data_IF_779597914774
#
_entry.id   IF_779597914774
#
_cell.length_a   1.000
_cell.length_b   1.000
_cell.length_c   1.000
_cell.angle_alpha   90.00
_cell.angle_beta   90.00
_cell.angle_gamma   90.00
#
_symmetry.space_group_name_H-M   'P 1'
#
loop_
_entity.id
_entity.type
_entity.pdbx_description
1 polymer ?
#
# COMPACT_ATOMS: atom_id res chain seq x y z
N UNK A 1 -11.06 -3.61 -6.74
CA UNK A 1 -10.57 -4.72 -6.59
C UNK A 1 -11.55 -6.23 -6.87
N UNK A 2 -11.88 -6.43 -7.51
CA UNK A 2 -13.23 -7.80 -7.39
C UNK A 2 -12.89 -8.94 -6.64
N UNK A 3 -12.23 -9.32 -6.23
CA UNK A 3 -11.20 -10.49 -5.45
C UNK A 3 -10.99 -9.63 -4.05
N UNK A 4 -10.61 -9.18 -3.51
CA UNK A 4 -10.67 -8.21 -2.23
C UNK A 4 -11.46 -7.19 -2.22
N UNK A 5 -12.13 -7.07 -2.82
CA UNK A 5 -13.52 -5.75 -2.36
C UNK A 5 -13.58 -5.32 -0.92
N UNK A 6 -13.51 -4.00 -0.64
CA UNK A 6 -14.17 -3.92 0.78
C UNK A 6 -13.08 -4.88 2.19
N UNK A 7 -11.90 -4.95 1.35
CA UNK A 7 -10.58 -5.52 2.41
C UNK A 7 -9.61 -4.11 2.40
N UNK A 8 -9.32 -3.77 4.03
CA UNK A 8 -8.48 -3.10 3.74
C UNK A 8 -6.84 -3.55 3.79
N UNK A 9 -6.80 -2.16 2.43
CA UNK A 9 -5.01 -2.71 2.07
C UNK A 9 -4.67 -0.93 2.45
N UNK A 10 -2.72 -1.29 1.85
CA UNK A 10 -2.12 0.14 1.71
C UNK A 10 -2.59 0.88 0.94
N UNK A 11 -2.31 2.20 1.09
CA UNK A 11 -2.67 3.65 0.38
C UNK A 11 -2.81 2.78 -0.69
N UNK A 12 -2.10 2.50 -1.77
CA UNK A 12 -2.11 2.33 -3.55
C UNK A 12 -1.81 1.01 -3.76
N UNK A 13 -2.29 0.41 -4.45
CA UNK A 13 -1.77 -1.06 -5.30
C UNK A 13 -2.46 -0.80 -6.40
N UNK A 14 -1.67 -1.05 -7.42
CA UNK A 14 -1.94 -1.18 -9.05
C UNK A 14 -0.78 -1.74 -9.49
N UNK A 15 -1.02 -1.72 -10.90
CA UNK A 15 -0.21 -2.02 -11.56
C UNK A 15 -0.08 -1.35 -13.10
N UNK A 16 1.50 -1.31 -13.37
CA UNK A 16 1.71 -0.20 -14.64
C UNK A 16 0.73 -0.98 -15.76
N UNK A 17 0.52 0.08 -16.61
CA UNK A 17 0.32 0.31 -18.07
C UNK A 17 1.49 -0.82 -18.82
N UNK A 18 0.85 -1.33 -20.02
CA UNK A 18 2.14 -1.34 -21.19
C UNK A 18 2.86 -0.47 -21.23
N UNK A 19 4.36 -0.66 -21.33
CA UNK A 19 5.40 0.10 -21.44
C UNK A 19 5.35 1.26 -20.45
N UNK A 20 4.36 1.28 -19.21
CA UNK A 20 5.08 2.28 -18.57
C UNK A 20 5.52 1.75 -17.26
N UNK A 21 6.64 2.73 -16.59
CA UNK A 21 7.63 2.16 -15.85
C UNK A 21 7.05 2.31 -14.46
N UNK A 22 7.27 1.75 -13.60
CA UNK A 22 6.47 1.31 -12.40
C UNK A 22 6.69 2.50 -11.55
N UNK A 23 7.60 2.74 -11.45
CA UNK A 23 7.82 4.48 -10.89
C UNK A 23 6.78 5.63 -11.27
N UNK A 24 6.42 5.82 -12.72
CA UNK A 24 5.28 6.38 -13.06
C UNK A 24 3.97 5.81 -12.98
N UNK A 25 4.20 4.38 -13.04
CA UNK A 25 2.93 3.52 -12.26
C UNK A 25 2.39 4.64 -11.02
N UNK A 26 3.14 4.16 -9.61
CA UNK A 26 2.71 4.83 -8.62
C UNK A 26 2.75 6.36 -8.15
N UNK A 27 2.98 6.64 -8.94
CA UNK A 27 2.80 8.49 -9.37
C UNK A 27 1.48 8.66 -9.46
N UNK A 28 1.16 8.09 -11.04
CA UNK A 28 -0.07 8.01 -11.66
C UNK A 28 -0.89 8.09 -10.82
N UNK A 29 -0.72 6.22 -10.10
CA UNK A 29 -2.42 5.93 -9.62
C UNK A 29 -2.24 6.70 -8.25
N UNK A 30 -1.24 7.17 -8.02
CA UNK A 30 -1.57 7.75 -6.41
C UNK A 30 -2.60 9.57 -6.67
N UNK A 31 -2.10 9.98 -7.61
CA UNK A 31 -2.69 11.16 -8.44
C UNK A 31 -4.05 10.97 -8.80
N UNK A 32 -4.21 9.52 -9.35
CA UNK A 32 -5.54 9.74 -10.15
C UNK A 32 -6.85 8.60 -8.28
N UNK A 33 -6.28 7.73 -7.69
CA UNK A 33 -6.99 7.39 -6.54
C UNK A 33 -7.21 8.08 -5.14
N UNK A 34 -6.04 9.08 -4.95
CA UNK A 34 -5.80 9.54 -3.80
C UNK A 34 -5.76 11.16 -3.84
N UNK A 35 -5.49 11.59 -5.51
CA UNK A 35 -5.02 13.44 -5.02
C UNK A 35 -3.93 13.05 -4.67
N UNK A 36 -2.49 12.64 -4.60
CA UNK A 36 -1.56 12.72 -3.80
C UNK A 36 -0.25 12.97 -5.12
N UNK A 37 0.41 13.89 -5.20
CA UNK A 37 1.63 14.27 -5.24
C UNK A 37 2.89 14.47 -4.35
N UNK A 38 3.99 13.43 -4.09
CA UNK A 38 5.04 13.68 -3.26
C UNK A 38 6.19 12.94 -3.81
N UNK A 39 7.31 13.05 -3.11
CA UNK A 39 8.41 12.61 -3.46
C UNK A 39 7.96 10.44 -3.01
N UNK A 40 8.28 10.00 -4.09
CA UNK A 40 8.21 8.68 -3.55
C UNK A 40 9.93 7.59 -3.60
N UNK A 41 10.05 6.47 -2.41
CA UNK A 41 10.80 6.16 -2.05
C UNK A 41 11.44 4.60 -2.58
N UNK A 42 11.92 3.98 -2.87
CA UNK A 42 11.55 2.34 -3.53
C UNK A 42 12.33 2.03 -2.06
N UNK A 43 11.73 0.83 -1.75
CA UNK A 43 11.64 0.20 -0.15
C UNK A 43 12.73 -1.28 -0.48
N UNK A 44 11.68 -2.07 -1.25
CA UNK A 44 12.22 -3.65 -1.49
C UNK A 44 10.92 -4.35 -3.01
N UNK A 45 11.01 -5.12 -3.20
CA UNK A 45 10.42 -6.09 -3.46
C UNK A 45 10.01 -7.54 -3.23
N UNK A 46 9.31 -7.93 -3.89
CA UNK A 46 8.74 -9.29 -3.18
C UNK A 46 7.94 -9.92 -4.03
N UNK A 47 7.82 -11.35 -4.41
CA UNK A 47 6.96 -12.20 -5.23
C UNK A 47 5.68 -13.12 -3.99
N UNK A 48 4.58 -12.20 -4.56
CA UNK A 48 3.24 -12.44 -4.21
C UNK A 48 2.18 -13.40 -4.41
N UNK A 49 2.25 -14.81 -3.94
CA UNK A 49 0.76 -15.65 -4.51
C UNK A 49 -0.19 -16.09 -3.52
N UNK A 50 -1.37 -15.71 -3.58
CA UNK A 50 -2.27 -16.13 -2.88
C UNK A 50 -3.50 -16.27 -3.24
N UNK A 51 -4.72 -17.46 -2.61
CA UNK A 51 -5.97 -17.67 -3.06
C UNK A 51 -7.03 -16.81 -2.35
N UNK A 52 -8.10 -16.75 -3.32
CA UNK A 52 -8.91 -15.80 -2.37
C UNK A 52 -10.32 -16.94 -1.79
N UNK A 53 -10.37 -17.90 -1.70
CA UNK A 53 -11.83 -18.95 -1.67
C UNK A 53 -11.45 -19.75 -2.73
N UNK A 54 -13.03 -19.59 -3.71
CA UNK A 54 -13.08 -20.59 -4.96
C UNK A 54 -13.42 -19.25 -5.94
N UNK A 55 -12.99 -18.19 -5.37
CA UNK A 55 -12.93 -16.68 -6.39
C UNK A 55 -12.31 -16.72 -7.35
N UNK A 56 -10.87 -16.91 -7.07
CA UNK A 56 -9.73 -16.63 -7.46
C UNK A 56 -8.05 -17.12 -6.62
N UNK A 57 -7.31 -16.41 -7.92
CA UNK A 57 -5.92 -16.36 -7.03
C UNK A 57 -5.24 -14.93 -7.43
N UNK A 58 -4.55 -14.56 -6.63
CA UNK A 58 -3.27 -13.46 -7.10
C UNK A 58 -2.09 -13.85 -7.48
N UNK A 59 -1.18 -13.79 -8.58
CA UNK A 59 0.47 -14.11 -7.96
C UNK A 59 0.98 -13.00 -8.87
N UNK A 60 2.07 -12.07 -8.32
CA UNK A 60 2.30 -11.62 -8.92
C UNK A 60 3.90 -10.76 -8.41
N UNK A 61 4.79 -9.95 -8.79
CA UNK A 61 5.99 -9.43 -8.36
C UNK A 61 5.12 -8.06 -7.97
N UNK A 62 5.47 -7.96 -6.17
CA UNK A 62 5.13 -6.74 -6.14
C UNK A 62 6.50 -5.37 -5.57
N UNK A 63 6.00 -4.55 -6.17
CA UNK A 63 7.51 -2.88 -5.57
C UNK A 63 6.61 -2.37 -4.58
N UNK A 64 7.33 -2.29 -3.52
CA UNK A 64 7.05 -1.45 -2.32
C UNK A 64 7.68 -0.40 -2.07
N UNK A 65 7.38 0.62 -2.15
CA UNK A 65 7.63 2.29 -2.00
C UNK A 65 6.84 3.03 -0.89
N UNK A 66 7.40 3.81 -0.37
CA UNK A 66 7.15 5.12 0.80
C UNK A 66 7.15 6.28 0.33
N UNK A 67 6.44 7.18 0.53
CA UNK A 67 6.02 8.42 0.48
C UNK A 67 5.53 9.60 1.64
N UNK A 68 6.27 10.65 1.54
CA UNK A 68 5.84 11.31 2.65
C UNK A 68 4.41 12.22 2.70
N UNK A 69 3.45 12.79 2.91
CA UNK A 69 2.28 13.44 2.17
C UNK A 69 1.63 14.41 3.55
N UNK A 70 1.68 15.60 3.79
CA UNK A 70 1.11 15.91 4.54
C UNK A 70 -0.22 16.83 4.36
N UNK A 71 -0.28 16.68 3.02
CA UNK A 71 -1.59 17.88 2.04
C UNK A 71 -3.06 16.69 2.64
N UNK A 72 -4.21 17.66 1.76
CA UNK A 72 -5.68 17.27 1.58
C UNK A 72 -5.32 15.97 1.02
N UNK A 73 -6.23 14.50 1.30
CA UNK A 73 -6.39 13.52 0.19
C UNK A 73 -7.95 13.55 0.12
N UNK A 74 -7.88 13.46 -1.85
CA UNK A 74 -9.68 13.58 -2.25
C UNK A 74 -9.44 12.30 -2.97
N UNK A 75 -10.22 10.91 -2.30
CA UNK A 75 -10.03 9.83 -2.69
C UNK A 75 -11.13 9.87 -3.73
N UNK A 76 -11.00 8.83 -5.02
CA UNK A 76 -11.84 8.80 -5.61
C UNK A 76 -12.89 7.66 -5.12
N UNK A 77 -14.09 7.72 -4.98
CA UNK A 77 -15.02 7.00 -4.56
C UNK A 77 -15.53 5.65 -5.58
N UNK A 78 -14.91 5.93 -6.47
CA UNK A 78 -14.72 4.56 -7.96
C UNK A 78 -13.89 3.52 -7.41
N UNK A 79 -12.75 4.54 -7.14
CA UNK A 79 -11.55 3.49 -6.19
C UNK A 79 -11.08 2.89 -5.17
N UNK A 80 -11.39 4.07 -4.58
CA UNK A 80 -11.23 4.18 -2.65
C UNK A 80 -13.11 4.08 -1.95
N UNK A 81 -13.89 3.06 -1.22
CA UNK A 81 -14.49 3.31 -0.50
C UNK A 81 -14.12 3.88 0.58
N UNK A 82 -12.90 3.71 1.24
CA UNK A 82 -12.86 4.28 2.54
C UNK A 82 -11.22 4.23 2.80
N UNK A 83 -10.63 5.32 3.38
CA UNK A 83 -9.34 5.43 4.03
C UNK A 83 -9.41 5.79 5.34
N UNK A 84 -8.71 5.78 6.02
CA UNK A 84 -7.80 6.21 7.59
C UNK A 84 -6.77 6.22 7.84
N UNK A 85 -6.46 6.66 8.71
CA UNK A 85 -4.62 7.35 9.21
C UNK A 85 -4.63 6.77 10.37
N UNK A 86 -3.47 5.62 10.54
CA UNK A 86 -3.39 5.00 11.59
C UNK A 86 -1.76 5.02 12.07
N UNK A 87 -1.50 4.98 14.02
CA UNK A 87 -0.51 5.00 14.36
C UNK A 87 0.23 3.77 13.82
N UNK A 88 1.92 3.52 13.88
CA UNK A 88 2.13 2.05 13.42
C UNK A 88 1.08 0.73 14.68
N UNK A 89 1.45 1.67 16.18
CA UNK A 89 0.98 0.66 17.33
C UNK A 89 -0.45 0.39 16.70
N UNK A 90 -0.85 1.48 16.81
CA UNK A 90 -2.84 0.92 16.26
C UNK A 90 -3.21 0.16 14.87
N UNK A 91 -2.56 0.42 14.24
CA UNK A 91 -2.12 -0.85 12.75
C UNK A 91 -2.39 -1.78 12.83
N UNK A 92 -0.87 -2.25 14.26
CA UNK A 92 -0.06 -3.55 14.62
C UNK A 92 -1.67 -4.16 15.33
N UNK A 93 -2.44 -3.33 16.55
CA UNK A 93 -3.53 -3.80 16.76
C UNK A 93 -4.50 -4.32 15.94
N UNK A 94 -5.13 -3.61 15.14
CA UNK A 94 -6.16 -4.14 14.33
C UNK A 94 -5.72 -5.02 13.36
N UNK A 95 -4.44 -5.26 13.12
CA UNK A 95 -4.50 -6.58 12.29
C UNK A 95 -4.35 -7.55 13.05
N UNK A 96 -4.17 -7.62 14.16
CA UNK A 96 -3.90 -8.76 15.16
C UNK A 96 -5.44 -8.97 15.62
N UNK A 97 -6.13 -8.05 15.70
CA UNK A 97 -7.59 -8.63 16.44
C UNK A 97 -8.67 -8.44 14.95
N UNK A 98 -8.23 -8.30 13.79
CA UNK A 98 -9.28 -8.76 12.68
C UNK A 98 -8.48 -9.29 11.68
N UNK A 99 -7.30 -9.70 11.48
CA UNK A 99 -6.46 -10.07 10.16
C UNK A 99 -7.34 -10.30 9.15
N UNK A 100 -8.31 -11.02 8.98
CA UNK A 100 -9.29 -11.44 7.79
C UNK A 100 -9.68 -10.13 7.18
N UNK A 101 -9.95 -8.80 7.64
CA UNK A 101 -9.76 -7.58 7.34
C UNK A 101 -9.48 -6.86 6.31
N UNK A 102 -7.96 -7.50 6.83
CA UNK A 102 -6.89 -7.04 5.84
C UNK A 102 -6.33 -7.91 4.42
N UNK A 103 -6.32 -7.15 3.46
CA UNK A 103 -5.09 -7.43 2.46
C UNK A 103 -4.04 -8.84 2.59
N UNK A 104 -3.99 -9.85 2.23
CA UNK A 104 -2.75 -10.70 2.57
C UNK A 104 -1.37 -9.85 2.44
N UNK A 105 -1.42 -9.36 1.07
CA UNK A 105 -0.21 -8.53 0.55
C UNK A 105 0.21 -7.36 1.53
N UNK A 106 -0.80 -6.83 1.50
CA UNK A 106 -0.82 -5.39 3.04
C UNK A 106 -0.36 -6.08 4.13
N UNK A 107 -0.82 -7.23 4.53
CA UNK A 107 -0.21 -7.64 6.13
C UNK A 107 1.43 -8.07 5.99
N UNK A 108 1.77 -8.95 4.81
CA UNK A 108 3.02 -9.44 4.28
C UNK A 108 3.97 -8.16 4.10
N UNK A 109 3.52 -7.21 3.63
CA UNK A 109 4.27 -5.98 3.89
C UNK A 109 4.55 -5.10 5.02
N UNK A 110 3.82 -5.14 5.94
CA UNK A 110 4.03 -4.46 6.80
C UNK A 110 4.75 -5.16 7.99
N UNK A 111 4.75 -6.55 8.08
CA UNK A 111 5.98 -7.12 8.77
C UNK A 111 6.92 -7.02 8.30
N UNK A 112 7.28 -6.74 6.66
CA UNK A 112 8.60 -6.79 6.22
C UNK A 112 8.94 -5.50 6.38
N UNK A 113 8.19 -4.84 6.64
CA UNK A 113 8.28 -2.99 6.44
C UNK A 113 9.29 -3.02 8.33
N UNK A 114 7.79 -3.26 9.25
CA UNK A 114 8.36 -3.29 10.65
C UNK A 114 9.68 -3.92 11.25
N UNK A 115 9.81 -5.29 10.02
CA UNK A 115 10.88 -6.43 10.42
C UNK A 115 12.90 -5.39 10.19
N UNK A 116 12.81 -4.81 8.51
CA UNK A 116 13.83 -4.47 7.74
C UNK A 116 13.89 -2.92 7.48
N UNK A 117 12.72 -2.52 7.23
CA UNK A 117 12.43 -1.21 7.29
C UNK A 117 12.33 0.22 8.18
N UNK A 118 12.29 -0.37 9.23
CA UNK A 118 11.78 0.80 9.84
C UNK A 118 12.05 1.69 10.20
N UNK A 119 13.34 1.72 10.48
CA UNK A 119 14.28 2.69 10.82
C UNK A 119 15.07 3.61 9.68
N UNK A 120 14.75 3.00 8.33
CA UNK A 120 14.92 3.28 6.75
C UNK A 120 13.78 4.41 6.83
N UNK A 121 12.57 4.41 7.09
CA UNK A 121 11.68 4.73 7.05
C UNK A 121 11.33 6.21 7.87
N UNK A 122 12.19 5.93 9.29
CA UNK A 122 12.03 6.74 10.21
C UNK A 122 12.94 8.27 10.10
N UNK A 123 13.99 7.72 9.26
CA UNK A 123 15.33 8.68 8.75
C UNK A 123 15.02 9.47 7.62
N UNK A 124 13.58 8.80 6.48
CA UNK A 124 13.69 9.49 6.04
C UNK A 124 12.43 10.60 6.32
N UNK A 125 11.49 10.70 7.38
CA UNK A 125 10.79 11.63 7.83
C UNK A 125 11.87 12.48 8.85
N UNK A 126 12.53 11.80 9.47
CA UNK A 126 13.68 12.57 10.13
C UNK A 126 14.54 14.12 8.97
N UNK A 127 14.95 13.78 7.64
CA UNK A 127 15.34 14.18 6.51
C UNK A 127 14.47 15.06 5.73
N UNK A 128 13.14 14.96 6.28
CA UNK A 128 11.59 15.84 5.44
C UNK A 128 11.45 16.88 6.38
N UNK A 129 11.83 16.21 7.65
CA UNK A 129 11.46 17.82 8.59
C UNK A 129 12.34 18.73 8.67
#
# INVERSE_FOLDING_TARGET
KELWGLHWSNSCCSHPRKNENIESAVNRRLAEELTIQCPIHFLYKFTYQENFGNVGSEHELCYVYVGLFDGEIKADPNEVAEYKFLSPQKLNREIKASSENFTPWMQMEWNTILDNYKSDIENKIALSL
#
